data_IF_971930689395
#
_entry.id   IF_971930689395
#
_cell.length_a   1.000
_cell.length_b   1.000
_cell.length_c   1.000
_cell.angle_alpha   90.00
_cell.angle_beta   90.00
_cell.angle_gamma   90.00
#
_symmetry.space_group_name_H-M   'P 1'
#
loop_
_entity.id
_entity.type
_entity.pdbx_description
1 polymer ?
#
# COMPACT_ATOMS: atom_id res chain seq x y z
N UNK A 1 -10.69 -31.90 -1.99
CA UNK A 1 -10.53 -31.07 -0.92
C UNK A 1 -10.98 -29.76 -0.65
N UNK A 2 -12.32 -29.68 -0.24
CA UNK A 2 -13.36 -28.31 -0.50
C UNK A 2 -12.52 -27.31 0.54
N UNK A 3 -12.38 -26.23 -0.35
CA UNK A 3 -11.66 -24.78 0.94
C UNK A 3 -12.43 -24.66 1.82
N UNK A 4 -12.34 -23.51 3.42
CA UNK A 4 -12.92 -23.55 4.19
C UNK A 4 -14.25 -22.03 3.64
N UNK A 5 -14.84 -21.99 2.73
CA UNK A 5 -15.94 -20.84 2.10
C UNK A 5 -16.13 -19.52 3.10
N UNK A 6 -16.66 -20.17 4.54
CA UNK A 6 -17.51 -19.75 5.81
C UNK A 6 -17.17 -18.35 6.05
N UNK A 7 -16.01 -18.31 6.59
CA UNK A 7 -15.38 -17.15 7.63
C UNK A 7 -14.91 -15.67 6.79
N UNK A 8 -14.35 -16.31 5.21
CA UNK A 8 -13.24 -15.13 4.62
C UNK A 8 -15.03 -14.23 3.96
N UNK A 9 -16.20 -14.84 3.64
CA UNK A 9 -17.39 -13.93 3.21
C UNK A 9 -18.26 -13.35 4.07
N UNK A 10 -17.87 -13.25 5.43
CA UNK A 10 -18.11 -12.64 6.41
C UNK A 10 -17.57 -11.19 6.30
N UNK A 11 -16.29 -11.20 6.51
CA UNK A 11 -14.99 -9.61 6.37
C UNK A 11 -15.22 -9.11 5.24
N UNK A 12 -15.26 -10.05 3.72
CA UNK A 12 -15.09 -9.03 2.72
C UNK A 12 -16.74 -8.45 2.39
N UNK A 13 -17.79 -8.60 3.10
CA UNK A 13 -19.23 -8.01 2.69
C UNK A 13 -18.88 -7.16 3.86
N UNK A 14 -18.11 -6.97 5.11
CA UNK A 14 -17.99 -6.04 5.89
C UNK A 14 -17.10 -4.42 5.02
N UNK A 15 -15.77 -5.29 4.28
CA UNK A 15 -15.04 -3.92 3.61
C UNK A 15 -15.66 -3.81 2.53
N UNK A 16 -16.88 -4.67 1.55
CA UNK A 16 -17.48 -4.17 0.40
C UNK A 16 -18.85 -3.28 1.13
N UNK A 17 -19.16 -3.39 1.98
CA UNK A 17 -20.39 -3.01 2.67
C UNK A 17 -19.33 -1.17 3.65
N UNK A 18 -17.72 -1.24 3.57
CA UNK A 18 -17.70 -0.37 4.42
C UNK A 18 -17.18 0.47 3.53
N UNK A 19 -16.57 0.11 2.03
CA UNK A 19 -16.56 1.00 0.84
C UNK A 19 -17.10 1.41 0.33
N UNK A 20 -18.54 0.48 0.26
CA UNK A 20 -19.70 1.45 -0.73
C UNK A 20 -20.61 2.47 0.27
N UNK A 21 -20.34 1.73 1.65
CA UNK A 21 -21.74 2.80 2.69
C UNK A 21 -21.20 3.75 3.39
N UNK A 22 -19.41 3.82 4.40
CA UNK A 22 -19.23 4.59 4.76
C UNK A 22 -18.32 5.57 4.50
N UNK A 23 -18.85 6.45 4.21
CA UNK A 23 -18.29 7.62 3.61
C UNK A 23 -16.98 7.76 5.26
N UNK A 24 -15.18 7.70 4.73
CA UNK A 24 -14.34 7.29 5.54
C UNK A 24 -14.69 8.49 6.69
N UNK A 25 -15.43 9.43 6.96
CA UNK A 25 -15.58 10.70 7.46
C UNK A 25 -16.34 10.26 9.19
N UNK A 26 -15.69 11.30 10.18
CA UNK A 26 -16.53 11.12 11.47
C UNK A 26 -16.01 9.66 11.90
N UNK A 27 -16.63 9.67 13.50
CA UNK A 27 -16.42 9.14 14.12
C UNK A 27 -15.91 7.12 13.66
N UNK A 28 -16.80 6.53 12.66
CA UNK A 28 -17.15 5.41 11.55
C UNK A 28 -15.58 5.16 11.62
N UNK A 29 -15.47 6.54 10.57
CA UNK A 29 -14.19 6.27 10.14
C UNK A 29 -12.77 6.42 11.02
N UNK A 30 -13.37 6.64 12.33
CA UNK A 30 -12.25 6.61 12.97
C UNK A 30 -11.98 4.99 13.71
N UNK A 31 -13.21 4.39 13.79
CA UNK A 31 -13.26 3.05 14.41
C UNK A 31 -12.48 2.08 13.78
N UNK A 32 -13.51 2.09 12.23
CA UNK A 32 -12.22 1.25 11.25
C UNK A 32 -11.06 1.86 10.73
N UNK A 33 -10.47 2.49 11.03
CA UNK A 33 -9.13 3.22 10.81
C UNK A 33 -8.00 2.03 12.12
N UNK A 34 -8.85 2.13 13.32
CA UNK A 34 -8.21 1.06 14.19
C UNK A 34 -7.88 -0.19 13.60
N UNK A 35 -9.36 -1.02 13.71
CA UNK A 35 -9.46 -2.12 12.74
C UNK A 35 -8.50 -2.57 11.80
N UNK A 36 -8.56 -1.44 11.06
CA UNK A 36 -7.50 -1.70 9.77
C UNK A 36 -5.59 -1.65 10.23
N UNK A 37 -5.55 -0.44 11.15
CA UNK A 37 -4.11 -0.59 11.78
C UNK A 37 -3.87 -1.72 11.72
N UNK A 38 -4.62 -2.52 12.58
CA UNK A 38 -4.50 -4.00 13.70
C UNK A 38 -4.41 -4.82 12.76
N UNK A 39 -5.10 -4.57 11.55
CA UNK A 39 -5.45 -6.10 10.80
C UNK A 39 -4.21 -5.61 10.05
N UNK A 40 -3.40 -5.19 9.60
CA UNK A 40 -2.62 -4.86 8.29
C UNK A 40 -0.75 -4.18 8.92
N UNK A 41 -1.02 -4.20 10.33
CA UNK A 41 0.42 -3.35 11.30
C UNK A 41 1.51 -4.91 10.63
N UNK A 42 1.80 -5.72 10.23
CA UNK A 42 2.50 -6.77 10.07
C UNK A 42 2.58 -6.86 8.88
N UNK A 43 1.35 -6.71 7.35
CA UNK A 43 1.89 -6.41 6.20
C UNK A 43 2.35 -5.26 5.78
N UNK A 44 2.46 -4.15 6.72
CA UNK A 44 2.89 -2.78 6.42
C UNK A 44 4.35 -2.75 6.48
N UNK A 45 4.73 -3.33 7.52
CA UNK A 45 6.28 -4.11 8.35
C UNK A 45 6.87 -4.95 7.24
N UNK A 46 6.19 -5.38 7.30
CA UNK A 46 6.87 -6.08 5.81
C UNK A 46 7.05 -5.77 4.16
N UNK A 47 6.21 -5.10 4.25
CA UNK A 47 6.18 -4.88 3.01
C UNK A 47 7.47 -3.68 3.01
N UNK A 48 7.89 -2.52 4.27
CA UNK A 48 9.26 -1.77 4.53
C UNK A 48 10.24 -3.02 4.35
N UNK A 49 10.44 -3.97 5.02
CA UNK A 49 11.43 -5.11 4.84
C UNK A 49 11.70 -5.39 3.71
N UNK A 50 10.87 -5.75 2.89
CA UNK A 50 10.77 -5.99 1.94
C UNK A 50 11.46 -4.71 0.73
N UNK A 51 11.46 -3.69 0.75
CA UNK A 51 12.12 -2.48 0.34
C UNK A 51 13.46 -2.67 1.07
N UNK A 52 13.76 -3.27 1.87
CA UNK A 52 15.34 -3.02 2.52
C UNK A 52 15.96 -1.75 2.43
N UNK A 53 15.52 -0.37 2.85
CA UNK A 53 15.94 0.70 2.45
C UNK A 53 17.34 1.40 2.76
N UNK A 54 18.00 1.91 2.37
CA UNK A 54 18.86 2.44 3.21
C UNK A 54 18.41 3.45 3.58
N UNK A 55 19.18 4.24 4.66
CA UNK A 55 18.97 5.17 5.93
C UNK A 55 18.73 6.28 5.56
N UNK A 56 18.92 6.80 3.64
CA UNK A 56 18.61 8.26 3.14
C UNK A 56 17.90 7.73 2.13
N UNK A 57 17.01 6.42 2.33
CA UNK A 57 16.09 6.36 0.77
C UNK A 57 14.71 6.90 0.88
N UNK A 58 13.89 7.63 -0.04
CA UNK A 58 12.92 8.37 -0.47
C UNK A 58 12.07 7.00 -0.49
N UNK A 59 10.69 7.00 -0.02
CA UNK A 59 9.71 5.89 0.10
C UNK A 59 8.37 6.85 -0.35
N UNK A 60 7.66 6.26 -1.00
CA UNK A 60 5.91 6.90 -0.92
C UNK A 60 5.58 5.42 -0.74
N UNK A 61 4.77 5.84 0.43
CA UNK A 61 3.50 4.68 1.02
C UNK A 61 1.87 4.75 0.11
N UNK A 62 1.26 4.15 -0.66
CA UNK A 62 0.24 5.02 -1.25
C UNK A 62 -0.87 3.87 -0.60
N UNK A 63 -1.92 4.92 -0.22
CA UNK A 63 -3.26 4.83 0.60
C UNK A 63 -2.81 4.17 2.08
N UNK A 64 -1.52 4.99 2.25
CA UNK A 64 -1.31 4.71 3.85
C UNK A 64 -1.65 4.49 5.28
N UNK A 65 -3.00 4.71 4.84
CA UNK A 65 -4.10 4.48 6.29
C UNK A 65 -3.49 5.12 7.38
N UNK A 66 -3.91 4.63 8.76
CA UNK A 66 -3.27 5.38 9.97
C UNK A 66 -1.77 5.48 10.08
N UNK A 67 -1.12 4.69 9.04
CA UNK A 67 0.21 5.69 8.86
C UNK A 67 1.35 4.59 9.85
N UNK A 68 1.16 3.37 9.87
CA UNK A 68 2.10 2.06 10.52
C UNK A 68 2.76 1.90 9.04
N UNK A 69 2.89 1.42 8.38
CA UNK A 69 3.97 1.68 7.25
C UNK A 69 4.62 2.49 7.33
N UNK A 70 4.03 3.98 7.46
CA UNK A 70 4.87 5.23 7.54
C UNK A 70 6.22 5.71 8.60
N UNK A 71 5.42 5.15 9.97
CA UNK A 71 6.43 5.00 10.80
C UNK A 71 7.61 4.07 10.61
N UNK A 72 6.91 2.91 10.17
CA UNK A 72 8.34 1.93 9.88
C UNK A 72 8.53 1.91 8.97
N UNK A 73 8.88 2.71 7.81
CA UNK A 73 9.42 3.34 6.58
C UNK A 73 10.49 4.42 7.46
N UNK A 74 10.03 5.14 8.57
CA UNK A 74 10.74 6.75 8.58
C UNK A 74 11.75 5.72 9.99
N UNK A 75 11.38 4.58 10.75
CA UNK A 75 12.31 4.30 11.47
C UNK A 75 13.76 3.70 10.83
N UNK A 76 13.50 2.98 9.59
CA UNK A 76 14.72 2.35 8.49
C UNK A 76 15.08 3.36 7.77
N UNK A 77 14.99 4.68 7.48
CA UNK A 77 15.10 5.67 6.57
C UNK A 77 15.38 6.90 7.34
N UNK A 78 16.07 7.14 8.54
CA UNK A 78 15.72 7.89 9.58
C UNK A 78 16.95 9.69 8.57
N UNK A 79 17.31 9.01 7.87
CA UNK A 79 17.90 10.06 7.16
C UNK A 79 16.99 11.09 6.03
N UNK A 80 16.31 9.79 5.41
CA UNK A 80 15.51 10.08 4.05
C UNK A 80 14.41 11.00 4.24
N UNK A 81 13.35 10.71 3.30
CA UNK A 81 11.76 11.28 3.34
C UNK A 81 11.18 10.20 3.10
N UNK A 82 10.16 9.75 4.43
CA UNK A 82 9.23 8.52 3.54
C UNK A 82 7.71 9.72 3.66
N UNK A 83 6.85 9.66 2.70
CA UNK A 83 5.56 10.38 2.18
C UNK A 83 4.17 9.29 2.31
N UNK A 84 3.40 9.72 2.85
CA UNK A 84 2.29 8.97 3.23
C UNK A 84 1.02 9.34 2.67
N UNK A 85 0.43 9.11 1.75
CA UNK A 85 -0.61 9.01 0.28
C UNK A 85 -1.61 8.49 0.86
N UNK A 86 -2.61 9.64 1.30
CA UNK A 86 -4.33 8.82 1.91
C UNK A 86 -5.22 9.96 1.05
N UNK A 87 -6.16 9.59 -0.16
CA UNK A 87 -7.51 10.39 -0.39
C UNK A 87 -8.45 10.81 0.74
N UNK A 88 -8.53 9.90 1.97
CA UNK A 88 -9.07 10.37 3.29
C UNK A 88 -8.61 11.19 3.96
N UNK A 89 -9.17 12.46 4.08
CA UNK A 89 -8.41 13.70 5.06
C UNK A 89 -8.70 13.04 6.36
N UNK A 90 -8.90 11.87 7.07
CA UNK A 90 -9.14 11.35 8.03
C UNK A 90 -8.27 10.41 8.20
N UNK A 91 -7.70 10.00 7.44
CA UNK A 91 -6.68 8.77 6.92
C UNK A 91 -4.91 9.82 7.60
N UNK A 92 -5.19 11.16 6.57
CA UNK A 92 -3.86 11.96 6.64
C UNK A 92 -3.88 12.40 8.08
N UNK A 93 -5.12 12.58 8.82
CA UNK A 93 -4.70 13.52 10.30
C UNK A 93 -4.50 12.17 11.16
N UNK A 94 -4.73 11.20 10.93
CA UNK A 94 -4.46 10.06 11.45
C UNK A 94 -2.78 9.55 11.76
N UNK A 95 -2.44 9.72 10.48
CA UNK A 95 -0.90 9.52 9.57
C UNK A 95 -0.34 10.34 10.60
N UNK A 96 -0.52 11.80 10.43
CA UNK A 96 0.35 12.64 11.15
C UNK A 96 0.30 12.76 12.75
N UNK A 97 -0.95 12.47 13.47
CA UNK A 97 -0.80 12.36 14.73
C UNK A 97 -0.07 11.12 15.04
N UNK A 98 -0.27 9.90 14.36
CA UNK A 98 0.90 8.71 14.65
C UNK A 98 1.99 9.13 14.74
N UNK A 99 2.59 10.02 13.26
CA UNK A 99 4.27 10.01 13.32
C UNK A 99 4.56 11.38 14.38
N UNK A 100 3.54 12.08 14.72
CA UNK A 100 4.33 13.38 15.78
C UNK A 100 4.09 12.04 17.46
N UNK A 101 3.47 11.46 17.82
CA UNK A 101 3.06 10.39 18.60
C UNK A 101 4.72 9.76 18.46
N UNK A 102 4.98 9.02 17.30
CA UNK A 102 6.79 7.97 17.09
C UNK A 102 7.66 9.09 16.65
N UNK A 103 7.10 10.42 17.32
CA UNK A 103 8.92 11.18 16.97
C UNK A 103 9.45 10.79 15.54
N UNK A 104 8.95 10.76 14.69
CA UNK A 104 9.58 10.34 13.21
C UNK A 104 8.80 11.72 12.03
N UNK A 105 8.02 12.85 12.57
CA UNK A 105 7.48 13.88 11.75
C UNK A 105 8.35 14.61 10.75
N UNK A 106 9.94 14.85 11.30
CA UNK A 106 10.79 15.53 10.68
C UNK A 106 11.20 14.63 9.46
N UNK A 107 11.06 13.39 9.57
CA UNK A 107 11.32 12.63 7.72
C UNK A 107 9.96 12.14 7.52
N UNK A 108 8.74 12.59 7.65
CA UNK A 108 7.64 11.67 7.17
C UNK A 108 6.80 13.12 6.79
N UNK A 109 5.95 12.91 5.32
CA UNK A 109 5.41 13.72 4.81
C UNK A 109 4.04 12.94 4.58
N UNK A 110 3.10 13.78 4.91
CA UNK A 110 1.73 13.40 5.22
C UNK A 110 0.67 14.03 3.97
N UNK A 111 0.06 13.71 2.43
CA UNK A 111 -0.34 14.34 1.50
C UNK A 111 -2.05 13.52 1.35
N UNK A 112 -3.11 14.52 1.29
CA UNK A 112 -4.33 13.78 0.65
C UNK A 112 -4.07 14.06 -0.60
N UNK A 113 -3.81 12.92 -1.42
CA UNK A 113 -4.05 12.64 -2.71
C UNK A 113 -4.27 11.21 -3.02
N UNK A 114 -4.89 11.48 -4.28
CA UNK A 114 -4.71 9.65 -4.96
C UNK A 114 -3.54 9.09 -5.76
N UNK A 115 -3.78 7.84 -5.80
CA UNK A 115 -2.46 7.12 -6.69
C UNK A 115 -2.65 7.75 -7.78
N UNK A 116 -3.68 7.87 -8.77
CA UNK A 116 -3.38 9.07 -9.69
C UNK A 116 -2.82 10.14 -10.03
N UNK A 117 -2.40 10.51 -8.82
CA UNK A 117 -1.75 11.99 -9.26
C UNK A 117 -0.81 11.77 -7.88
N UNK A 118 0.51 11.71 -7.99
CA UNK A 118 0.95 12.07 -6.64
C UNK A 118 2.03 12.99 -6.27
N UNK A 119 1.80 13.96 -5.19
CA UNK A 119 2.39 14.68 -5.00
C UNK A 119 4.12 14.94 -4.83
N UNK A 120 4.51 14.06 -6.05
CA UNK A 120 6.34 14.19 -5.25
C UNK A 120 6.54 14.01 -6.77
N UNK A 121 8.18 14.43 -7.08
CA UNK A 121 8.57 14.79 -8.29
C UNK A 121 9.02 13.64 -8.83
N UNK A 122 9.14 13.79 -10.43
CA UNK A 122 9.77 12.42 -10.56
C UNK A 122 11.35 11.72 -10.41
N UNK A 123 11.55 10.67 -10.85
CA UNK A 123 12.75 10.43 -10.49
C UNK A 123 13.20 10.25 -9.03
N UNK A 124 12.56 10.73 -8.11
CA UNK A 124 13.09 10.85 -6.93
C UNK A 124 12.70 9.88 -5.73
N UNK A 125 11.86 8.53 -5.63
CA UNK A 125 11.75 8.35 -4.87
C UNK A 125 12.49 6.53 -4.93
N UNK A 126 12.87 5.86 -4.13
CA UNK A 126 13.47 4.69 -4.01
C UNK A 126 12.98 3.20 -3.98
N UNK A 127 11.13 3.93 -3.35
CA UNK A 127 10.29 2.91 -2.74
C UNK A 127 9.10 3.45 -2.94
N UNK A 128 8.64 2.91 -4.01
CA UNK A 128 6.68 2.81 -4.21
C UNK A 128 5.84 1.43 -3.44
N UNK A 129 5.32 1.88 -2.49
CA UNK A 129 4.75 0.60 -1.54
C UNK A 129 3.28 1.14 -1.54
N UNK A 130 2.33 -0.10 -1.96
CA UNK A 130 1.14 -0.08 -1.50
C UNK A 130 0.14 -1.59 -0.86
N UNK A 131 -0.28 -0.86 0.06
CA UNK A 131 -0.58 -2.52 0.89
C UNK A 131 -2.11 -2.52 0.72
N UNK A 132 -2.76 -3.32 0.44
CA UNK A 132 -4.55 -3.87 0.45
C UNK A 132 -4.78 -2.25 0.23
N UNK A 133 -4.42 -1.42 -0.94
CA UNK A 133 -5.17 -0.90 -1.36
C UNK A 133 -4.98 -0.23 -3.07
N UNK A 134 -4.45 -1.19 -3.81
CA UNK A 134 -4.21 -1.01 -5.29
C UNK A 134 -5.87 -1.74 -6.13
N UNK A 135 -6.46 -2.19 -5.16
CA UNK A 135 -7.58 -2.84 -5.89
C UNK A 135 -8.76 -1.70 -5.85
N UNK A 136 -8.67 -0.52 -4.86
CA UNK A 136 -9.13 0.52 -4.65
C UNK A 136 -9.17 1.79 -5.98
N UNK A 137 -8.04 1.87 -6.63
CA UNK A 137 -7.40 2.61 -6.94
C UNK A 137 -8.81 2.89 -8.45
N UNK A 138 -9.16 4.48 -8.42
CA UNK A 138 -10.31 4.52 -9.61
C UNK A 138 -9.40 4.08 -10.68
N UNK A 139 -8.51 4.07 -11.11
CA UNK A 139 -7.72 3.98 -12.27
C UNK A 139 -6.40 3.51 -12.47
N UNK A 140 -6.46 2.28 -12.13
CA UNK A 140 -5.49 1.39 -11.78
C UNK A 140 -4.20 1.71 -12.90
N UNK A 141 -3.92 1.65 -14.23
CA UNK A 141 -3.53 2.41 -15.26
C UNK A 141 -2.62 3.53 -15.20
N UNK A 142 -3.58 4.60 -14.74
CA UNK A 142 -2.90 6.20 -14.20
C UNK A 142 -2.12 6.04 -12.96
N UNK A 143 -2.72 5.09 -12.21
CA UNK A 143 -1.43 5.04 -10.73
C UNK A 143 -0.43 4.39 -10.89
N UNK A 144 -0.55 3.06 -11.47
CA UNK A 144 0.61 2.33 -12.01
C UNK A 144 2.00 3.50 -13.13
N UNK A 145 1.13 4.40 -13.71
CA UNK A 145 2.19 5.01 -14.42
C UNK A 145 2.86 6.21 -13.71
N UNK A 146 1.86 6.41 -12.73
CA UNK A 146 2.16 7.85 -11.22
C UNK A 146 3.37 6.92 -10.19
N UNK A 147 3.08 5.59 -10.50
CA UNK A 147 4.60 4.60 -9.19
C UNK A 147 5.61 4.64 -10.54
N UNK A 148 5.85 4.49 -11.41
CA UNK A 148 6.84 4.55 -12.81
C UNK A 148 7.68 6.10 -12.69
N UNK A 149 6.42 7.64 -12.86
CA UNK A 149 7.13 8.62 -12.94
C UNK A 149 7.54 8.82 -11.69
N UNK A 150 7.23 8.83 -10.35
CA UNK A 150 8.03 8.80 -9.10
C UNK A 150 9.33 7.87 -8.75
N UNK A 151 9.35 6.86 -9.59
CA UNK A 151 10.29 5.79 -9.34
C UNK A 151 12.00 6.29 -9.76
N UNK A 152 12.36 6.63 -8.30
CA UNK A 152 14.06 6.65 -9.18
C UNK A 152 14.76 5.77 -9.57
N UNK A 153 15.82 5.82 -10.91
CA UNK A 153 16.76 4.27 -11.02
C UNK A 153 16.66 3.10 -10.26
N UNK A 154 16.67 2.38 -10.73
CA UNK A 154 16.79 1.25 -9.67
C UNK A 154 15.43 1.04 -8.64
N UNK A 155 15.10 2.27 -8.25
CA UNK A 155 13.62 2.00 -7.27
C UNK A 155 13.14 0.60 -7.25
N UNK A 156 11.90 0.37 -6.64
CA UNK A 156 11.30 -0.77 -6.19
C UNK A 156 9.96 0.02 -5.69
N UNK A 157 9.09 -0.67 -6.58
CA UNK A 157 7.29 -1.28 -6.65
C UNK A 157 6.73 -2.46 -5.68
N UNK A 158 6.53 -2.01 -5.01
CA UNK A 158 6.22 -3.26 -3.78
C UNK A 158 4.88 -3.37 -3.53
N UNK A 159 3.87 -4.53 -4.10
CA UNK A 159 2.33 -4.32 -3.79
C UNK A 159 2.41 -5.59 -2.67
N UNK A 160 1.83 -5.60 -2.04
CA UNK A 160 1.15 -6.69 -0.75
C UNK A 160 -0.56 -6.66 -1.14
N UNK A 161 -1.24 -7.66 -1.36
CA UNK A 161 -2.60 -7.74 -1.51
C UNK A 161 -3.11 -8.66 -0.92
N UNK A 162 -4.14 -9.29 -0.11
CA UNK A 162 -4.87 -9.90 1.07
C UNK A 162 -5.23 -11.17 -0.52
N UNK A 163 -5.31 -11.98 -0.81
CA UNK A 163 -6.04 -12.78 -1.49
C UNK A 163 -7.34 -12.40 -1.39
N UNK A 164 -8.36 -12.66 -0.25
CA UNK A 164 -9.39 -12.37 0.10
C UNK A 164 -10.04 -10.75 -0.16
N UNK A 165 -8.64 -9.73 -0.90
CA UNK A 165 -9.32 -8.29 -0.96
C UNK A 165 -9.05 -8.44 -2.73
N UNK A 166 -8.85 -9.56 -3.43
CA UNK A 166 -8.86 -9.45 -4.78
C UNK A 166 -10.03 -9.83 -5.38
N UNK A 167 -10.78 -8.46 -5.95
CA UNK A 167 -11.78 -8.52 -6.99
C UNK A 167 -12.48 -10.43 -7.28
N UNK A 168 -13.35 -10.30 -6.61
CA UNK A 168 -14.25 -11.93 -7.59
C UNK A 168 -14.48 -11.75 -8.80
N UNK A 169 -14.51 -10.53 -9.29
CA UNK A 169 -14.86 -10.48 -10.95
C UNK A 169 -13.94 -11.64 -11.93
N UNK A 170 -12.28 -11.70 -12.13
CA UNK A 170 -11.76 -12.40 -12.65
C UNK A 170 -11.02 -13.60 -11.05
N UNK A 171 -10.36 -14.77 -11.56
CA UNK A 171 -9.68 -15.63 -10.82
C UNK A 171 -8.36 -15.02 -10.28
N UNK A 172 -8.41 -15.42 -8.77
CA UNK A 172 -7.03 -14.62 -8.33
C UNK A 172 -5.89 -14.57 -8.52
N UNK A 173 -5.30 -15.76 -9.72
CA UNK A 173 -3.89 -16.31 -10.05
C UNK A 173 -4.36 -15.07 -11.66
N UNK A 174 -4.92 -15.00 -12.05
CA UNK A 174 -5.52 -14.07 -13.44
C UNK A 174 -5.22 -12.84 -12.78
N UNK A 175 -5.79 -12.40 -11.89
CA UNK A 175 -5.34 -10.77 -11.18
C UNK A 175 -4.22 -10.38 -11.38
N UNK A 176 -3.52 -11.52 -10.47
CA UNK A 176 -2.23 -11.50 -10.22
C UNK A 176 -1.48 -11.37 -11.63
N UNK A 177 -1.53 -12.27 -12.15
CA UNK A 177 -0.93 -12.38 -13.70
C UNK A 177 -0.88 -11.09 -14.49
N UNK A 178 -2.32 -10.53 -14.53
CA UNK A 178 -2.24 -9.11 -15.29
C UNK A 178 -1.70 -7.79 -14.46
N UNK A 179 -1.91 -8.02 -13.32
CA UNK A 179 -1.36 -7.00 -12.42
C UNK A 179 0.62 -6.72 -12.82
N UNK A 180 1.01 -8.08 -13.06
CA UNK A 180 2.73 -8.36 -12.88
C UNK A 180 2.86 -8.14 -14.69
N UNK A 181 1.77 -8.32 -15.79
CA UNK A 181 2.00 -7.56 -17.19
C UNK A 181 2.01 -6.37 -17.00
N UNK A 182 1.15 -5.57 -16.55
CA UNK A 182 1.07 -4.39 -16.33
C UNK A 182 2.19 -3.56 -15.71
N UNK A 183 2.30 -4.15 -14.97
CA UNK A 183 4.38 -3.67 -14.23
C UNK A 183 5.28 -3.65 -15.28
N UNK A 184 5.48 -4.73 -15.68
CA UNK A 184 6.39 -5.25 -16.59
C UNK A 184 5.96 -4.56 -18.25
N UNK A 185 4.92 -4.27 -18.79
CA UNK A 185 4.96 -3.38 -19.71
C UNK A 185 5.02 -1.72 -19.54
N UNK A 186 5.54 -1.25 -18.25
CA UNK A 186 6.28 -0.20 -17.86
C UNK A 186 7.44 -0.15 -17.27
N UNK A 187 8.48 -1.32 -18.14
CA UNK A 187 9.95 -1.24 -17.96
C UNK A 187 10.54 -1.71 -16.68
N UNK A 188 9.13 -2.14 -15.68
CA UNK A 188 9.86 -3.18 -14.56
C UNK A 188 10.16 -4.28 -14.75
N UNK A 189 11.21 -4.68 -14.05
CA UNK A 189 11.41 -6.31 -13.98
C UNK A 189 10.75 -6.41 -13.09
N UNK A 190 9.73 -7.25 -12.91
CA UNK A 190 8.53 -8.05 -11.97
C UNK A 190 9.77 -9.53 -11.95
N UNK A 191 9.52 -9.57 -10.15
CA UNK A 191 9.98 -10.98 -9.39
C UNK A 191 8.69 -12.02 -9.93
N UNK A 192 8.69 -13.64 -9.69
CA UNK A 192 7.54 -14.05 -9.23
C UNK A 192 7.02 -13.63 -8.26
N UNK A 193 5.52 -13.47 -8.28
CA UNK A 193 4.76 -13.25 -7.20
C UNK A 193 4.73 -14.70 -6.11
N UNK A 194 4.83 -13.98 -4.61
CA UNK A 194 5.17 -15.00 -3.56
C UNK A 194 3.56 -14.59 -2.72
N UNK A 195 3.37 -15.95 -2.40
CA UNK A 195 2.21 -15.95 -1.54
C UNK A 195 2.95 -16.04 0.34
N UNK A 196 2.95 -15.00 1.15
CA UNK A 196 3.04 -15.11 2.81
C UNK A 196 1.69 -14.78 3.23
N UNK A 197 2.01 -15.76 4.33
CA UNK A 197 1.29 -15.53 5.23
C UNK A 197 0.97 -14.53 6.65
N UNK A 198 0.40 -14.08 6.63
CA UNK A 198 0.40 -12.54 8.10
C UNK A 198 -1.02 -13.06 8.68
N UNK A 199 -1.12 -12.83 10.35
CA UNK A 199 -1.44 -12.72 11.09
C UNK A 199 -3.21 -12.20 10.59
N UNK A 200 -3.46 -11.67 9.62
CA UNK A 200 -4.76 -11.17 8.91
C UNK A 200 -5.25 -12.26 7.61
N UNK A 201 -4.10 -13.27 7.74
CA UNK A 201 -4.25 -14.26 6.21
C UNK A 201 -3.75 -14.41 5.30
N UNK A 202 -3.93 -15.22 4.56
CA UNK A 202 -2.75 -14.92 2.81
C UNK A 202 -2.77 -13.72 2.40
N UNK A 203 -1.42 -13.43 1.61
CA UNK A 203 -1.38 -12.55 1.32
C UNK A 203 -0.71 -12.53 -0.49
N UNK A 204 -0.09 -11.56 -1.33
CA UNK A 204 0.48 -11.75 -2.95
C UNK A 204 1.08 -10.80 -1.93
N UNK A 205 2.36 -10.84 -2.46
CA UNK A 205 3.95 -10.05 -2.42
C UNK A 205 3.91 -9.97 -4.08
N UNK A 206 3.70 -8.57 -4.81
CA UNK A 206 4.50 -8.83 -6.12
C UNK A 206 5.45 -7.44 -5.89
N UNK A 207 6.83 -7.49 -6.74
CA UNK A 207 8.15 -6.55 -6.54
C UNK A 207 8.24 -6.73 -8.01
N UNK A 208 8.36 -5.28 -8.26
CA UNK A 208 8.94 -4.28 -9.45
C UNK A 208 10.20 -4.10 -9.33
N UNK A 209 10.94 -3.83 -10.28
CA UNK A 209 12.22 -3.25 -9.84
C UNK A 209 12.93 -2.07 -11.32
N UNK A 210 12.68 -1.13 -11.34
CA UNK A 210 13.07 0.08 -11.85
C UNK A 210 14.35 -1.00 -12.90
N UNK A 211 14.28 -1.01 -14.48
CA UNK A 211 14.97 -0.97 -15.29
C UNK A 211 16.45 -0.24 -15.70
N UNK A 212 15.62 1.01 -15.40
CA UNK A 212 16.71 2.43 -15.44
C UNK A 212 17.62 2.99 -14.82
#
# INVERSE_FOLDING_TARGET
MTRPHVRFTAYRLVVDFVNRVVAWDGWRGRVMATVMAQGNADMENAAVELVSPSPDANIVMIGCGPGVGVVAGARRAPNGMVTGINPSPVMVERTRTRCRRERVEQVTKVEQAAAESLPVPDDSQDAVVSVNNIQLWNDRAVGLDECVRVLAPGGVVIVLLHTWAIPDAVPDDEWVAQLCADLSARDLRVEPPQTRRFRSGPAVVILGRSAR
#
